data_IF_952536251626
#
_entry.id   IF_952536251626
#
_cell.length_a   1.000
_cell.length_b   1.000
_cell.length_c   1.000
_cell.angle_alpha   90.00
_cell.angle_beta   90.00
_cell.angle_gamma   90.00
#
_symmetry.space_group_name_H-M   'P 1'
#
loop_
_entity.id
_entity.type
_entity.pdbx_description
1 polymer ?
#
# COMPACT_ATOMS: atom_id res chain seq x y z
N UNK A 1 -6.16 -8.08 16.36
CA UNK A 1 -4.76 -8.30 14.91
C UNK A 1 -4.44 -7.34 14.39
N UNK A 2 -3.41 -7.05 13.58
CA UNK A 2 -2.90 -6.13 13.82
C UNK A 2 -3.21 -5.45 12.14
N UNK A 3 -3.82 -5.01 11.19
CA UNK A 3 -3.97 -4.84 9.97
C UNK A 3 -2.87 -4.83 9.29
N UNK A 4 -3.20 -5.93 7.73
CA UNK A 4 -2.77 -5.85 6.87
C UNK A 4 -2.49 -4.76 5.38
N UNK A 5 -1.99 -4.05 5.08
CA UNK A 5 -1.97 -3.32 4.05
C UNK A 5 -1.24 -3.49 3.06
N UNK A 6 -1.30 -3.93 1.51
CA UNK A 6 -0.68 -4.61 0.89
C UNK A 6 -0.63 -3.00 -0.17
N UNK A 7 0.28 -2.66 -0.82
CA UNK A 7 1.06 -1.51 -1.42
C UNK A 7 1.99 -2.32 -2.15
N UNK A 8 1.23 -2.07 -3.73
CA UNK A 8 2.61 -2.97 -5.02
C UNK A 8 3.46 -2.20 -4.89
N UNK A 9 4.51 -2.95 -5.29
CA UNK A 9 6.28 -2.17 -5.01
C UNK A 9 7.13 -2.95 -6.32
N UNK A 10 6.08 -3.40 -7.44
CA UNK A 10 6.84 -3.53 -9.13
C UNK A 10 7.09 -1.90 -9.27
N UNK A 11 7.64 -2.16 -10.78
CA UNK A 11 7.92 -1.29 -11.51
C UNK A 11 6.73 -0.14 -12.59
N UNK A 12 5.79 -1.06 -12.75
CA UNK A 12 4.33 -0.21 -13.18
C UNK A 12 4.26 0.55 -12.15
N UNK A 13 3.74 -0.02 -11.05
CA UNK A 13 2.73 0.36 -10.01
C UNK A 13 3.69 1.78 -9.36
N UNK A 14 5.08 1.13 -9.17
CA UNK A 14 6.03 2.59 -8.80
C UNK A 14 6.19 3.45 -9.78
N UNK A 15 6.01 3.56 -11.03
CA UNK A 15 6.18 4.59 -11.94
C UNK A 15 4.96 5.19 -12.11
N UNK A 16 3.31 4.38 -11.88
CA UNK A 16 2.36 5.40 -10.86
C UNK A 16 2.35 5.63 -9.58
N UNK A 17 3.46 6.03 -9.11
CA UNK A 17 3.75 6.77 -7.77
C UNK A 17 3.25 5.79 -6.82
N UNK A 18 3.55 4.57 -6.42
CA UNK A 18 3.30 3.90 -5.33
C UNK A 18 3.89 3.79 -3.72
N UNK A 19 5.21 4.38 -4.53
CA UNK A 19 6.11 5.05 -3.68
C UNK A 19 5.41 5.95 -2.35
N UNK A 20 4.67 7.17 -3.38
CA UNK A 20 4.01 8.36 -2.52
C UNK A 20 2.55 7.72 -1.92
N UNK A 21 2.63 7.00 -2.32
CA UNK A 21 1.21 5.84 -1.29
C UNK A 21 1.41 5.18 -0.43
N UNK A 22 2.45 4.71 -0.22
CA UNK A 22 3.25 4.23 0.72
C UNK A 22 3.76 4.59 1.73
N UNK A 23 4.34 6.27 1.74
CA UNK A 23 5.20 6.80 2.25
C UNK A 23 3.34 7.82 2.91
N UNK A 24 2.60 8.10 2.21
CA UNK A 24 1.38 9.02 2.95
C UNK A 24 0.58 7.90 3.88
N UNK A 25 0.59 6.77 3.15
CA UNK A 25 -0.11 5.71 4.55
C UNK A 25 0.41 5.79 5.79
N UNK A 26 1.83 5.45 5.42
CA UNK A 26 2.90 5.45 6.69
C UNK A 26 2.78 6.50 7.57
N UNK A 27 2.59 8.06 6.94
CA UNK A 27 2.83 9.59 7.62
C UNK A 27 1.25 9.01 8.30
N UNK A 28 0.28 8.90 7.96
CA UNK A 28 -1.28 8.47 8.30
C UNK A 28 -0.96 8.23 9.50
N UNK A 29 -0.54 6.88 9.73
CA UNK A 29 -0.84 5.60 10.74
C UNK A 29 0.20 6.40 11.98
N UNK A 30 1.04 6.76 11.56
CA UNK A 30 2.05 7.24 12.91
C UNK A 30 1.09 8.77 13.47
N UNK A 31 0.68 9.69 12.39
CA UNK A 31 -0.23 10.49 12.94
C UNK A 31 -1.42 10.49 14.07
N UNK A 32 -1.91 9.43 13.49
CA UNK A 32 -3.52 8.73 14.08
C UNK A 32 -3.41 7.78 15.14
N UNK A 33 -1.62 7.44 15.50
CA UNK A 33 -1.22 6.56 16.26
C UNK A 33 -2.05 5.22 16.19
N UNK A 34 -2.57 4.42 14.64
CA UNK A 34 -2.45 2.99 14.66
C UNK A 34 -1.40 2.62 13.83
N UNK A 35 -1.43 1.32 14.78
CA UNK A 35 -0.24 0.36 14.06
C UNK A 35 -1.06 -0.37 12.56
N UNK A 36 -0.77 -0.87 11.92
CA UNK A 36 -0.92 -1.61 10.88
C UNK A 36 0.93 -2.21 9.84
N UNK A 37 0.37 -3.17 9.10
CA UNK A 37 2.08 -3.88 8.76
C UNK A 37 1.55 -3.08 7.11
N UNK A 38 2.77 -2.36 6.92
CA UNK A 38 2.74 -2.46 5.38
C UNK A 38 3.40 -3.71 4.50
N UNK A 39 2.90 -4.09 3.57
CA UNK A 39 3.57 -4.89 3.20
C UNK A 39 3.64 -4.56 1.46
N UNK A 40 5.07 -4.61 0.99
CA UNK A 40 5.42 -3.99 -0.66
C UNK A 40 4.96 -5.69 -1.16
N UNK A 41 3.99 -5.53 -2.02
CA UNK A 41 3.33 -7.03 -2.60
C UNK A 41 3.81 -6.82 -4.57
N UNK A 42 3.68 -7.72 -5.19
CA UNK A 42 3.55 -7.26 -6.71
C UNK A 42 2.47 -6.73 -7.27
N UNK A 43 2.24 -6.54 -8.06
CA UNK A 43 0.47 -5.94 -8.73
C UNK A 43 0.08 -7.18 -9.29
N UNK A 44 -1.12 -7.29 -9.26
CA UNK A 44 -2.37 -7.94 -9.74
C UNK A 44 -2.15 -7.96 -11.25
N UNK A 45 -1.68 -7.18 -12.05
CA UNK A 45 -1.73 -6.56 -13.29
C UNK A 45 -2.85 -5.73 -13.88
N UNK A 46 -3.73 -5.35 -12.34
CA UNK A 46 -4.66 -4.41 -13.48
C UNK A 46 -4.16 -3.36 -13.10
N UNK A 47 -3.47 -2.54 -14.01
CA UNK A 47 -2.22 -1.41 -13.97
C UNK A 47 -3.47 -0.35 -14.26
N UNK A 48 -4.82 -0.37 -14.90
CA UNK A 48 -5.83 0.89 -14.79
C UNK A 48 -6.07 0.97 -13.23
N UNK A 49 -5.88 0.73 -12.30
CA UNK A 49 -6.32 0.90 -10.80
C UNK A 49 -5.09 1.09 -10.04
N UNK A 50 -3.57 0.57 -10.61
CA UNK A 50 -2.67 1.40 -10.09
C UNK A 50 -2.56 3.00 -9.59
N UNK A 51 -2.04 3.03 -8.33
CA UNK A 51 -1.22 2.09 -7.09
C UNK A 51 -2.74 1.74 -6.51
N UNK A 52 -2.65 0.10 -6.74
CA UNK A 52 -3.97 -0.57 -6.19
C UNK A 52 -3.88 -1.17 -4.66
N UNK A 53 -4.39 -0.24 -3.67
CA UNK A 53 -3.97 -0.43 -1.97
C UNK A 53 -5.02 -1.73 -1.48
N UNK A 54 -4.52 -2.75 -1.41
CA UNK A 54 -5.17 -3.41 -0.56
C UNK A 54 -5.45 -4.25 1.18
N UNK A 55 -6.93 -4.41 1.59
CA UNK A 55 -6.48 -4.74 2.99
C UNK A 55 -6.91 -5.91 3.25
N UNK A 56 -5.86 -6.51 4.12
CA UNK A 56 -6.63 -7.76 4.92
C UNK A 56 -7.63 -7.33 5.99
N UNK A 57 -9.43 -8.45 5.60
CA UNK A 57 -10.69 -8.15 6.82
C UNK A 57 -10.77 -9.46 7.65
N UNK A 58 -9.76 -10.22 7.78
CA UNK A 58 -10.23 -11.64 8.55
C UNK A 58 -9.13 -11.45 9.73
#
# INVERSE_FOLDING_TARGET
MIPRIYIPGDSGALALGAEKVAKAIRAELAERGIEAKIVRNGSRGAYFLEPMVEVATA
#
